data_IF_343139823797
#
_entry.id   IF_343139823797
#
_cell.length_a   1.000
_cell.length_b   1.000
_cell.length_c   1.000
_cell.angle_alpha   90.00
_cell.angle_beta   90.00
_cell.angle_gamma   90.00
#
_symmetry.space_group_name_H-M   'P 1'
#
loop_
_entity.id
_entity.type
_entity.pdbx_description
1 polymer ?
#
# COMPACT_ATOMS: atom_id res chain seq x y z
N UNK A 1 18.54 -28.70 -21.22
CA UNK A 1 17.50 -28.20 -20.82
C UNK A 1 16.65 -28.41 -20.99
N UNK A 2 15.37 -28.86 -20.53
CA UNK A 2 13.94 -28.85 -21.29
C UNK A 2 13.00 -28.00 -19.81
N UNK A 3 12.92 -27.00 -20.66
CA UNK A 3 11.98 -25.95 -20.28
C UNK A 3 10.37 -26.35 -20.36
N UNK A 4 10.24 -27.52 -19.34
CA UNK A 4 7.97 -27.88 -19.54
C UNK A 4 7.93 -26.67 -19.68
N UNK A 5 6.75 -26.13 -20.04
CA UNK A 5 5.72 -25.50 -19.91
C UNK A 5 4.55 -25.38 -19.05
N UNK A 6 4.48 -24.74 -18.03
CA UNK A 6 3.54 -24.96 -16.70
C UNK A 6 1.74 -24.95 -18.12
N UNK A 7 1.52 -26.36 -17.32
CA UNK A 7 0.07 -26.53 -17.83
C UNK A 7 -0.86 -25.85 -17.03
N UNK A 8 -1.36 -24.99 -17.12
CA UNK A 8 -2.17 -24.33 -15.96
C UNK A 8 -3.59 -24.85 -16.48
N UNK A 9 -4.12 -25.56 -15.46
CA UNK A 9 -5.65 -26.47 -15.92
C UNK A 9 -6.44 -25.99 -14.55
N UNK A 10 -6.57 -24.73 -15.27
CA UNK A 10 -8.07 -24.25 -15.22
C UNK A 10 -8.78 -22.79 -15.82
N UNK A 11 -9.92 -23.96 -15.92
CA UNK A 11 -11.14 -23.80 -17.16
C UNK A 11 -11.83 -21.84 -16.60
N UNK A 12 -11.36 -21.38 -15.99
CA UNK A 12 -11.74 -19.72 -15.74
C UNK A 12 -10.81 -18.95 -16.39
N UNK A 13 -9.28 -19.32 -17.02
CA UNK A 13 -8.89 -18.43 -17.25
C UNK A 13 -9.25 -17.78 -18.85
N UNK A 14 -10.33 -18.49 -19.71
CA UNK A 14 -10.65 -18.39 -20.95
C UNK A 14 -10.89 -16.54 -20.93
N UNK A 15 -11.42 -16.70 -19.86
CA UNK A 15 -12.24 -14.54 -19.94
C UNK A 15 -10.49 -13.91 -19.86
N UNK A 16 -9.63 -14.07 -19.43
CA UNK A 16 -8.65 -13.85 -19.35
C UNK A 16 -7.65 -13.16 -20.38
N UNK A 17 -7.69 -14.20 -21.56
CA UNK A 17 -6.79 -14.40 -23.40
C UNK A 17 -8.09 -13.64 -24.27
N UNK A 18 -9.17 -13.47 -23.33
CA UNK A 18 -9.82 -12.28 -24.69
C UNK A 18 -10.17 -10.70 -24.29
N UNK A 19 -9.24 -10.48 -23.27
CA UNK A 19 -8.72 -9.31 -23.04
C UNK A 19 -7.74 -8.65 -23.76
N UNK A 20 -6.08 -9.31 -24.15
CA UNK A 20 -5.86 -8.28 -24.29
C UNK A 20 -5.55 -8.47 -26.17
N UNK A 21 -6.43 -8.28 -26.61
CA UNK A 21 -6.46 -8.18 -28.00
C UNK A 21 -7.23 -7.06 -28.96
N UNK A 22 -7.85 -5.91 -28.61
CA UNK A 22 -8.52 -4.76 -28.52
C UNK A 22 -7.97 -4.24 -27.55
N UNK A 23 -7.68 -2.96 -27.99
CA UNK A 23 -7.19 -2.03 -29.20
C UNK A 23 -6.40 -0.96 -29.27
N UNK A 24 -6.28 -1.06 -30.41
CA UNK A 24 -4.66 0.28 -30.94
C UNK A 24 -5.33 1.59 -30.85
N UNK A 25 -5.37 1.68 -29.69
CA UNK A 25 -5.72 3.43 -29.27
C UNK A 25 -4.94 4.25 -28.08
N UNK A 26 -4.06 5.20 -28.50
CA UNK A 26 -3.39 6.17 -27.61
C UNK A 26 -4.34 7.04 -26.70
N UNK A 27 -4.30 6.38 -25.45
CA UNK A 27 -4.97 7.28 -23.94
C UNK A 27 -3.76 7.30 -23.38
N UNK A 28 -3.34 8.37 -22.71
CA UNK A 28 -2.05 8.52 -21.61
C UNK A 28 -1.99 7.52 -20.24
N UNK A 29 -0.56 6.71 -19.91
CA UNK A 29 -0.30 6.63 -19.02
C UNK A 29 -0.93 6.53 -17.29
N UNK A 30 -2.14 5.34 -17.01
CA UNK A 30 -1.95 4.78 -15.86
C UNK A 30 -2.34 3.20 -16.16
N UNK A 31 -1.51 2.67 -16.14
CA UNK A 31 -1.36 0.58 -16.41
C UNK A 31 -0.69 0.99 -14.60
N UNK A 32 -2.11 0.79 -13.50
CA UNK A 32 -1.72 -0.43 -12.79
C UNK A 32 -1.37 -2.06 -13.22
N UNK A 33 -0.60 -2.75 -12.26
CA UNK A 33 -0.03 -3.91 -12.45
C UNK A 33 -1.26 -5.05 -12.08
N UNK A 34 -1.40 -6.04 -13.21
CA UNK A 34 -2.79 -6.97 -12.98
C UNK A 34 -2.39 -7.45 -11.94
N UNK A 35 -2.78 -7.32 -10.94
CA UNK A 35 -2.20 -8.00 -8.81
C UNK A 35 -4.05 -9.07 -8.67
N UNK A 36 -4.37 -9.81 -8.90
CA UNK A 36 -5.58 -10.63 -8.74
C UNK A 36 -6.72 -9.45 -8.17
N UNK A 37 -7.69 -9.52 -8.30
CA UNK A 37 -8.70 -9.02 -8.11
C UNK A 37 -9.36 -9.60 -6.72
N UNK A 38 -9.54 -8.96 -5.65
CA UNK A 38 -10.23 -9.43 -4.38
C UNK A 38 -11.62 -10.32 -4.63
N UNK A 39 -11.59 -11.61 -4.56
CA UNK A 39 -12.67 -12.35 -4.29
C UNK A 39 -13.37 -11.94 -3.30
N UNK A 40 -15.20 -11.65 -4.50
CA UNK A 40 -16.05 -11.32 -3.54
C UNK A 40 -16.97 -12.27 -3.81
N UNK A 41 -17.10 -13.29 -2.65
CA UNK A 41 -17.58 -14.61 -2.36
C UNK A 41 -18.58 -14.23 -1.58
N UNK A 42 -19.58 -13.76 -1.59
CA UNK A 42 -21.07 -14.09 -1.17
C UNK A 42 -20.85 -13.90 0.22
N UNK A 43 -21.88 -12.92 0.77
CA UNK A 43 -23.41 -12.88 1.42
C UNK A 43 -23.78 -14.63 1.58
N UNK A 44 -24.34 -15.21 2.38
CA UNK A 44 -25.49 -16.01 2.59
C UNK A 44 -25.10 -16.59 3.99
N UNK A 45 -25.53 -16.33 4.93
CA UNK A 45 -26.39 -16.38 5.26
C UNK A 45 -26.43 -18.08 6.59
N UNK A 46 -26.74 -17.92 7.70
CA UNK A 46 -27.25 -18.89 8.68
C UNK A 46 -26.08 -19.71 8.99
N UNK A 47 -25.62 -19.97 10.15
CA UNK A 47 -25.96 -21.19 11.03
C UNK A 47 -25.29 -21.10 12.23
N UNK A 48 -25.77 -21.34 13.57
CA UNK A 48 -25.43 -21.00 14.81
C UNK A 48 -24.98 -22.16 15.82
N UNK A 49 -23.66 -22.81 15.18
CA UNK A 49 -23.42 -23.52 16.53
C UNK A 49 -21.94 -24.31 16.02
N UNK A 50 -20.42 -23.24 16.27
CA UNK A 50 -19.43 -23.44 16.49
C UNK A 50 -18.43 -22.44 16.75
N UNK A 51 -18.17 -22.16 18.25
CA UNK A 51 -17.98 -20.85 18.33
C UNK A 51 -16.33 -20.65 19.30
N UNK A 52 -15.53 -22.03 19.01
CA UNK A 52 -14.22 -21.92 19.29
C UNK A 52 -12.95 -21.61 18.94
N UNK A 53 -13.19 -22.67 17.53
CA UNK A 53 -11.76 -22.47 16.30
C UNK A 53 -12.01 -21.15 15.31
N UNK A 54 -13.30 -20.50 15.34
CA UNK A 54 -13.44 -19.35 14.24
C UNK A 54 -12.69 -18.03 14.65
N UNK A 55 -12.59 -18.13 16.20
CA UNK A 55 -11.88 -16.79 16.37
C UNK A 55 -10.55 -17.13 16.16
N UNK A 56 -9.60 -17.66 16.75
CA UNK A 56 -8.03 -17.93 15.98
C UNK A 56 -7.74 -17.93 14.77
N UNK A 57 -8.72 -18.41 13.50
CA UNK A 57 -8.67 -18.33 11.83
C UNK A 57 -8.67 -16.64 11.81
N UNK A 58 -10.07 -15.94 12.86
CA UNK A 58 -10.40 -14.63 12.27
C UNK A 58 -8.88 -13.25 12.73
N UNK A 59 -8.64 -13.94 13.63
CA UNK A 59 -7.10 -12.90 14.37
C UNK A 59 -5.88 -12.92 13.46
N UNK A 60 -5.74 -14.43 12.89
CA UNK A 60 -4.59 -14.57 11.60
C UNK A 60 -4.99 -14.27 10.44
N UNK A 61 -6.08 -13.75 10.25
CA UNK A 61 -6.71 -13.06 8.98
C UNK A 61 -6.46 -11.68 9.03
N UNK A 62 -7.14 -11.43 10.36
CA UNK A 62 -6.66 -9.82 11.18
C UNK A 62 -5.69 -9.16 10.38
N UNK A 63 -4.34 -9.62 11.36
CA UNK A 63 -3.23 -9.71 11.44
C UNK A 63 -2.59 -9.45 9.69
N UNK A 64 -2.85 -10.46 8.86
CA UNK A 64 -2.57 -10.62 7.53
C UNK A 64 -2.57 -9.37 7.21
N UNK A 65 -4.16 -9.39 7.02
CA UNK A 65 -4.89 -7.83 6.46
C UNK A 65 -4.09 -6.73 6.66
N UNK A 66 -3.43 -6.74 8.28
CA UNK A 66 -2.57 -5.41 8.41
C UNK A 66 -1.43 -5.44 8.39
N UNK A 67 -0.89 -6.35 7.79
CA UNK A 67 0.33 -6.80 7.39
C UNK A 67 0.92 -6.51 5.93
N UNK A 68 -0.28 -6.97 5.11
CA UNK A 68 -0.02 -6.73 3.68
C UNK A 68 -0.45 -5.04 3.76
N UNK A 69 -1.53 -4.30 4.23
CA UNK A 69 -1.41 -2.98 4.18
C UNK A 69 -0.13 -2.67 4.83
N UNK A 70 0.61 -2.52 5.63
CA UNK A 70 2.02 -2.08 6.30
C UNK A 70 2.94 -2.29 5.00
N UNK A 71 2.99 -3.27 4.18
CA UNK A 71 3.94 -3.89 3.19
C UNK A 71 3.63 -2.84 2.03
N UNK A 72 2.09 -2.94 1.68
CA UNK A 72 2.14 -2.70 0.76
C UNK A 72 2.73 -0.65 0.45
N UNK A 73 2.26 0.12 1.72
CA UNK A 73 2.62 1.36 1.99
C UNK A 73 3.82 1.03 2.00
N UNK A 74 4.81 0.36 2.33
CA UNK A 74 6.32 0.27 2.52
C UNK A 74 6.72 0.43 1.24
N UNK A 75 6.12 -0.14 0.06
CA UNK A 75 6.77 -0.80 -1.17
C UNK A 75 6.32 0.81 -2.27
N UNK A 76 5.15 1.34 -1.75
CA UNK A 76 4.57 2.19 -2.97
C UNK A 76 4.06 3.62 -2.16
N UNK A 77 5.33 4.37 -0.56
CA UNK A 77 5.10 5.19 -0.72
C UNK A 77 5.51 6.44 -1.19
N UNK A 78 6.06 6.27 -2.46
CA UNK A 78 6.76 7.10 -2.89
C UNK A 78 5.28 7.88 -3.83
N UNK A 79 4.41 7.08 -4.54
CA UNK A 79 3.53 7.12 -5.56
C UNK A 79 2.20 7.84 -4.57
N UNK A 80 1.02 8.43 -5.16
CA UNK A 80 -0.19 8.91 -5.24
C UNK A 80 -0.80 8.02 -4.14
N UNK A 81 -0.86 7.33 -2.89
CA UNK A 81 -1.50 6.36 -2.32
C UNK A 81 -2.54 7.00 -1.54
N UNK A 82 -3.67 6.30 -1.56
CA UNK A 82 -4.34 6.97 -0.24
C UNK A 82 -5.50 5.66 0.67
N UNK A 83 -6.16 5.50 1.22
CA UNK A 83 -6.89 4.81 2.05
C UNK A 83 -7.68 3.30 1.09
N UNK A 84 -8.45 4.28 0.07
CA UNK A 84 -8.90 3.23 -0.98
C UNK A 84 -7.81 2.59 -1.88
N UNK A 85 -6.34 3.19 -2.25
CA UNK A 85 -5.84 2.09 -2.72
C UNK A 85 -5.53 1.25 -2.04
N UNK A 86 -4.90 1.16 -0.65
CA UNK A 86 -4.65 0.44 -0.07
C UNK A 86 -5.78 -0.60 0.89
N UNK A 87 -6.50 -0.11 0.84
CA UNK A 87 -7.47 -1.18 0.88
C UNK A 87 -7.85 -2.60 -0.33
N UNK A 88 -8.15 -1.43 -1.22
CA UNK A 88 -7.77 -2.15 -2.68
C UNK A 88 -6.68 -3.25 -3.05
N UNK A 89 -5.77 -2.80 -2.47
CA UNK A 89 -4.62 -3.70 -2.79
C UNK A 89 -4.34 -4.86 -1.82
N UNK A 90 -5.31 -4.84 -0.65
CA UNK A 90 -5.04 -5.73 0.59
C UNK A 90 -6.19 -6.83 0.34
N UNK A 91 -7.25 -6.08 -0.38
CA UNK A 91 -8.40 -6.78 -1.23
C UNK A 91 -9.75 -6.90 0.18
N UNK A 92 -9.48 -5.78 0.72
CA UNK A 92 -10.49 -5.72 1.55
C UNK A 92 -11.59 -4.30 1.75
N UNK A 93 -12.73 -4.11 2.04
CA UNK A 93 -13.62 -2.87 2.37
C UNK A 93 -12.32 -1.96 3.34
N UNK A 94 -12.29 -0.23 2.81
CA UNK A 94 -12.01 0.25 3.33
C UNK A 94 -12.23 1.17 4.80
N UNK A 95 -13.23 0.40 4.99
CA UNK A 95 -13.51 0.53 6.89
C UNK A 95 -13.32 -0.61 7.45
N UNK A 96 -13.53 -1.84 6.95
CA UNK A 96 -12.77 -3.09 7.96
C UNK A 96 -11.40 -2.48 7.80
N UNK A 97 -10.61 -2.22 6.78
CA UNK A 97 -8.93 -1.95 7.23
C UNK A 97 -8.47 -0.83 8.29
N UNK A 98 -9.12 0.05 7.90
CA UNK A 98 -9.64 1.47 8.92
C UNK A 98 -9.44 0.68 10.25
N UNK A 99 -10.19 -0.09 10.88
CA UNK A 99 -10.74 -0.59 11.98
C UNK A 99 -9.87 -1.23 12.22
N UNK A 100 -9.42 -2.57 11.34
CA UNK A 100 -8.49 -3.41 12.01
C UNK A 100 -7.55 -2.97 12.41
N UNK A 101 -6.55 -2.02 11.47
CA UNK A 101 -5.24 -1.57 10.99
C UNK A 101 -5.53 -0.38 12.61
N UNK A 102 -5.92 0.10 13.05
CA UNK A 102 -6.02 0.85 14.01
C UNK A 102 -6.31 0.43 15.00
N UNK A 103 -7.16 -0.57 15.05
CA UNK A 103 -6.23 -2.00 16.45
C UNK A 103 -5.17 -2.60 16.55
N UNK A 104 -4.90 -2.58 15.35
CA UNK A 104 -3.66 -3.52 15.51
C UNK A 104 -2.33 -2.15 15.72
N UNK A 105 -2.57 -1.13 15.19
CA UNK A 105 -0.73 -0.24 15.15
C UNK A 105 -1.46 0.72 16.17
N UNK A 106 -2.95 1.08 16.65
CA UNK A 106 -2.97 2.46 17.06
C UNK A 106 -2.56 3.86 16.87
N UNK A 107 -2.63 3.78 14.91
CA UNK A 107 -2.27 4.41 13.96
C UNK A 107 -3.37 4.76 12.86
N UNK A 108 -3.60 5.62 12.39
CA UNK A 108 -4.06 6.03 11.15
C UNK A 108 -3.17 5.55 9.96
N UNK A 109 -3.67 4.78 8.80
CA UNK A 109 -3.21 4.72 7.94
C UNK A 109 -2.88 5.52 6.71
N UNK A 110 -2.89 6.62 7.13
CA UNK A 110 -2.40 8.23 6.39
C UNK A 110 -1.01 8.47 7.31
N UNK A 111 -1.40 8.56 8.68
CA UNK A 111 0.01 8.47 9.71
C UNK A 111 1.04 7.36 9.26
N UNK A 112 0.76 6.27 8.80
CA UNK A 112 1.75 5.28 8.26
C UNK A 112 2.35 5.35 7.10
N UNK A 113 1.68 6.48 5.77
CA UNK A 113 2.11 6.80 5.10
C UNK A 113 3.12 7.71 4.99
N UNK A 114 2.97 8.97 6.21
CA UNK A 114 3.64 9.68 6.28
C UNK A 114 4.94 9.34 7.22
N UNK A 115 4.79 8.79 7.84
CA UNK A 115 6.14 7.87 8.55
C UNK A 115 6.83 7.79 7.71
N UNK A 116 6.54 6.42 7.10
CA UNK A 116 7.05 5.68 5.99
C UNK A 116 8.12 7.00 5.30
N UNK A 117 7.41 7.66 4.47
CA UNK A 117 8.02 9.08 3.51
C UNK A 117 8.56 9.61 4.69
N UNK A 118 8.58 10.11 6.36
CA UNK A 118 9.85 10.70 6.35
C UNK A 118 10.98 10.08 7.18
N UNK A 119 10.71 8.36 7.42
CA UNK A 119 12.22 7.92 7.68
C UNK A 119 13.15 7.49 6.20
N UNK A 120 12.34 7.52 4.93
CA UNK A 120 12.93 8.11 3.68
C UNK A 120 13.38 8.81 3.11
N UNK A 121 12.58 10.29 3.59
CA UNK A 121 13.40 11.52 3.71
C UNK A 121 14.27 11.52 4.70
N UNK A 122 14.79 11.11 5.53
CA UNK A 122 15.97 11.48 6.55
C UNK A 122 17.19 10.61 5.39
N UNK A 123 16.77 9.81 4.81
CA UNK A 123 17.83 9.15 4.01
C UNK A 123 18.32 9.65 2.70
N UNK A 124 17.40 10.36 2.40
CA UNK A 124 17.92 11.08 1.14
C UNK A 124 18.18 12.32 1.23
N UNK A 125 17.97 13.16 2.31
CA UNK A 125 17.99 14.59 2.52
C UNK A 125 19.67 15.19 2.63
N UNK A 126 20.14 13.43 2.95
CA UNK A 126 21.63 13.97 3.57
C UNK A 126 22.08 14.17 1.55
N UNK A 127 22.11 13.80 0.91
CA UNK A 127 22.82 13.52 -0.83
C UNK A 127 21.67 14.48 -1.83
N UNK A 128 20.41 15.13 -1.54
CA UNK A 128 19.84 15.97 -2.20
C UNK A 128 19.30 17.39 -1.83
N UNK A 129 18.47 17.91 -2.54
CA UNK A 129 17.85 19.08 -1.91
C UNK A 129 16.45 19.18 -1.44
N UNK A 130 16.30 19.93 -0.62
CA UNK A 130 14.70 19.71 0.20
C UNK A 130 13.66 19.64 -0.40
N UNK A 131 14.22 20.15 -1.85
CA UNK A 131 12.34 20.28 -2.61
C UNK A 131 12.57 18.80 -3.92
N UNK A 132 13.88 18.44 -3.98
CA UNK A 132 14.05 17.07 -4.50
C UNK A 132 13.94 16.22 -3.62
N UNK A 133 13.64 16.12 -2.25
CA UNK A 133 13.62 14.98 -1.24
C UNK A 133 12.48 14.84 -1.50
N UNK A 134 11.35 16.42 -1.37
CA UNK A 134 9.39 16.14 -1.16
C UNK A 134 9.04 15.41 -2.03
N UNK A 135 9.50 15.71 -3.07
CA UNK A 135 8.61 14.86 -4.53
C UNK A 135 9.40 13.43 -4.63
N UNK A 136 10.73 13.93 -4.49
CA UNK A 136 11.16 11.91 -4.57
C UNK A 136 10.55 10.84 -3.16
N UNK A 137 10.22 11.25 -2.65
CA UNK A 137 9.37 10.77 -1.28
C UNK A 137 8.09 10.77 -1.67
N UNK A 138 7.49 11.52 -2.40
CA UNK A 138 5.82 10.86 -2.63
C UNK A 138 5.08 12.87 -2.13
N UNK A 139 5.45 13.82 -1.47
CA UNK A 139 5.06 14.82 -1.21
C UNK A 139 4.75 15.40 -2.19
N UNK A 140 3.51 16.13 -2.82
CA UNK A 140 3.01 17.02 -3.87
C UNK A 140 3.65 18.81 -3.58
N UNK A 141 4.12 18.83 -2.48
CA UNK A 141 4.16 20.16 -2.30
C UNK A 141 5.42 20.61 -0.92
N UNK A 142 6.34 21.08 -1.43
CA UNK A 142 7.34 20.79 -0.52
C UNK A 142 7.42 21.91 0.58
N UNK A 143 6.37 22.43 1.00
CA UNK A 143 6.16 23.58 1.92
C UNK A 143 5.56 22.80 3.28
N UNK A 144 4.82 22.12 2.59
CA UNK A 144 4.08 20.62 3.33
C UNK A 144 4.62 19.75 3.87
N UNK A 145 5.70 19.46 2.88
CA UNK A 145 6.79 18.27 3.27
C UNK A 145 7.89 19.17 4.72
N UNK A 146 7.88 20.41 4.43
CA UNK A 146 8.81 20.85 5.23
C UNK A 146 8.00 20.82 6.85
N UNK A 147 7.04 20.96 6.67
CA UNK A 147 6.00 21.17 8.24
C UNK A 147 5.98 20.21 8.72
N UNK A 148 5.85 19.26 8.09
CA UNK A 148 5.16 17.92 8.48
C UNK A 148 6.94 16.94 9.08
N UNK A 149 7.92 16.93 8.37
CA UNK A 149 9.17 16.95 8.72
C UNK A 149 9.67 17.71 10.02
N UNK A 150 9.51 18.80 9.93
CA UNK A 150 9.28 19.55 11.45
C UNK A 150 8.92 19.40 12.37
N UNK A 151 7.78 18.46 12.70
CA UNK A 151 6.57 18.11 13.42
C UNK A 151 7.33 16.83 13.54
N UNK A 152 7.91 16.01 12.73
CA UNK A 152 7.95 14.54 12.72
C UNK A 152 9.21 14.23 13.33
N UNK A 153 10.34 15.40 13.32
CA UNK A 153 11.14 15.43 13.56
C UNK A 153 12.19 16.48 14.90
N UNK A 154 11.44 17.25 14.97
CA UNK A 154 12.04 18.64 15.39
C UNK A 154 13.21 19.39 14.75
N UNK A 155 13.42 19.09 13.54
CA UNK A 155 14.68 19.86 12.81
C UNK A 155 13.51 20.51 11.32
N UNK A 156 13.87 21.52 11.12
CA UNK A 156 13.43 21.82 9.34
C UNK A 156 14.38 20.82 8.68
N UNK A 157 13.78 20.62 7.23
CA UNK A 157 14.71 19.82 6.77
C UNK A 157 16.09 20.08 6.59
N UNK A 158 16.07 21.59 6.40
CA UNK A 158 17.40 22.49 6.24
C UNK A 158 18.42 22.45 7.20
N UNK A 159 18.36 22.06 8.66
CA UNK A 159 18.59 22.29 9.90
C UNK A 159 19.14 20.72 10.08
N UNK A 160 18.10 19.71 9.58
CA UNK A 160 18.75 18.16 9.55
C UNK A 160 19.40 17.88 8.72
N UNK A 161 19.58 18.43 7.60
CA UNK A 161 20.56 18.09 6.44
C UNK A 161 22.15 18.71 6.83
N UNK A 162 22.04 20.51 7.65
CA UNK A 162 23.53 20.58 8.33
C UNK A 162 23.67 19.67 9.58
N UNK A 163 23.34 19.50 10.33
CA UNK A 163 23.17 18.76 11.66
C UNK A 163 23.80 17.25 10.83
N UNK A 164 23.53 16.21 10.16
CA UNK A 164 23.72 14.97 9.90
C UNK A 164 24.66 14.91 8.45
N UNK A 165 25.08 16.12 7.84
CA UNK A 165 25.74 15.77 6.67
C UNK A 165 27.46 16.34 6.83
N UNK A 166 27.70 16.36 7.97
CA UNK A 166 29.32 16.15 8.46
C UNK A 166 29.96 14.67 8.17
#
# INVERSE_FOLDING_TARGET
DHIIPLQIKNSQDSQIISFFKADKGSVSRQVHPPWPVPCKSKLQEQDSSESKESKAEQVKINNCVVQNAMLYIENNYFNDINIDTVAFSVGVSRSYLVKQFKLATNKTINNRIIEVRIEQAKKVLLKKSVTETAYEVGFNNSNYFATVFKKRTNYTPKQFKRTFSS
#
